data_IF_497186620467
#
_entry.id   IF_497186620467
#
_cell.length_a   1.000
_cell.length_b   1.000
_cell.length_c   1.000
_cell.angle_alpha   90.00
_cell.angle_beta   90.00
_cell.angle_gamma   90.00
#
_symmetry.space_group_name_H-M   'P 1'
#
loop_
_entity.id
_entity.type
_entity.pdbx_description
1 polymer ?
#
# COMPACT_ATOMS: atom_id res chain seq x y z
N UNK A 1 41.17 9.31 -10.41
CA UNK A 1 39.70 9.64 -10.36
C UNK A 1 38.33 9.19 -11.05
N UNK A 2 38.18 7.90 -11.67
CA UNK A 2 37.55 7.31 -12.02
C UNK A 2 36.74 6.56 -12.45
N UNK A 3 35.64 6.65 -11.26
CA UNK A 3 34.42 5.97 -11.15
C UNK A 3 33.18 6.62 -10.88
N UNK A 4 32.98 7.68 -11.75
CA UNK A 4 31.87 7.57 -12.41
C UNK A 4 31.66 6.92 -13.27
N UNK A 5 31.60 5.35 -13.10
CA UNK A 5 30.27 4.36 -14.07
C UNK A 5 29.40 5.07 -13.30
N UNK A 6 28.34 5.53 -14.00
CA UNK A 6 26.96 6.22 -13.96
C UNK A 6 25.95 4.62 -13.77
N UNK A 7 25.55 4.71 -12.72
CA UNK A 7 24.61 3.80 -12.79
C UNK A 7 23.40 4.67 -13.21
N UNK A 8 23.64 4.79 -14.59
CA UNK A 8 22.28 5.37 -14.99
C UNK A 8 21.31 4.48 -15.34
N UNK A 9 20.30 4.58 -14.26
CA UNK A 9 19.08 4.01 -13.94
C UNK A 9 18.13 4.36 -15.73
N UNK A 10 17.97 3.47 -16.49
CA UNK A 10 17.12 3.61 -17.65
C UNK A 10 15.85 4.47 -17.01
N UNK A 11 15.05 5.63 -17.40
CA UNK A 11 14.17 5.35 -16.82
C UNK A 11 12.84 4.77 -17.78
N UNK A 12 12.12 4.12 -16.50
CA UNK A 12 10.73 3.25 -17.18
C UNK A 12 9.65 4.36 -17.52
N UNK A 13 9.69 4.00 -19.26
CA UNK A 13 8.75 4.72 -19.85
C UNK A 13 7.19 3.82 -19.69
N UNK A 14 5.99 4.49 -19.28
CA UNK A 14 5.08 3.89 -19.03
C UNK A 14 3.76 5.17 -19.24
N UNK A 15 2.57 4.54 -19.85
CA UNK A 15 1.36 5.04 -19.99
C UNK A 15 0.96 6.16 -18.74
N UNK A 16 0.38 7.47 -19.07
CA UNK A 16 0.70 8.22 -17.71
C UNK A 16 -0.64 7.78 -16.77
N UNK A 17 -1.47 7.02 -17.17
CA UNK A 17 -2.61 6.41 -16.28
C UNK A 17 -1.58 5.06 -15.62
N UNK A 18 -0.38 4.58 -15.47
CA UNK A 18 0.45 3.87 -14.83
C UNK A 18 1.22 4.76 -14.20
N UNK A 19 1.69 6.02 -14.26
CA UNK A 19 1.88 6.90 -13.24
C UNK A 19 1.10 6.87 -12.24
N UNK A 20 -0.02 7.46 -12.39
CA UNK A 20 -1.03 7.95 -11.32
C UNK A 20 -1.24 7.58 -10.87
N UNK A 21 -1.54 5.74 -10.91
CA UNK A 21 -1.84 4.22 -10.19
C UNK A 21 -0.79 4.45 -9.10
N UNK A 22 0.77 4.88 -9.77
CA UNK A 22 1.91 4.23 -8.83
C UNK A 22 1.76 5.51 -7.42
N UNK A 23 1.19 6.81 -8.31
CA UNK A 23 0.90 7.68 -7.11
C UNK A 23 -0.05 7.30 -6.60
N UNK A 24 -1.17 6.76 -6.50
CA UNK A 24 -2.31 6.66 -5.72
C UNK A 24 -1.83 5.36 -4.81
N UNK A 25 -0.66 4.68 -5.55
CA UNK A 25 -0.28 3.38 -4.62
C UNK A 25 0.40 3.49 -3.78
N UNK A 26 1.05 4.32 -3.96
CA UNK A 26 1.82 5.34 -2.64
C UNK A 26 1.35 6.33 -1.61
N UNK A 27 0.23 7.12 -1.66
CA UNK A 27 -0.57 7.35 -1.07
C UNK A 27 -1.78 6.36 -0.10
N UNK A 28 -2.11 5.55 -0.32
CA UNK A 28 -2.96 4.54 0.00
C UNK A 28 -1.80 3.34 0.54
N UNK A 29 -0.64 3.34 0.35
CA UNK A 29 0.53 2.65 0.74
C UNK A 29 0.66 3.58 2.56
N UNK A 30 1.26 4.55 2.23
CA UNK A 30 1.41 5.85 3.08
C UNK A 30 -0.28 5.60 4.33
N UNK A 31 -1.12 5.83 4.13
CA UNK A 31 -2.16 5.96 4.52
C UNK A 31 -1.97 4.35 5.61
N UNK A 32 -2.12 3.40 4.93
CA UNK A 32 -1.91 2.10 5.80
C UNK A 32 -0.95 2.16 6.65
N UNK A 33 -0.25 2.76 6.39
CA UNK A 33 1.37 2.73 7.32
C UNK A 33 1.13 4.06 8.62
N UNK A 34 0.66 5.01 8.35
CA UNK A 34 0.01 6.23 9.50
C UNK A 34 -1.20 5.19 10.26
N UNK A 35 -2.07 4.21 9.65
CA UNK A 35 -3.08 3.47 10.40
C UNK A 35 -2.35 2.36 11.24
N UNK A 36 -0.88 1.87 10.78
CA UNK A 36 -0.81 0.76 11.36
C UNK A 36 0.13 1.51 12.65
N UNK A 37 0.65 2.64 12.47
CA UNK A 37 0.99 3.35 13.64
C UNK A 37 0.21 3.69 14.84
N UNK A 38 -1.32 4.33 14.51
CA UNK A 38 -2.45 4.31 15.33
C UNK A 38 -2.59 3.34 15.86
N UNK A 39 -2.36 2.50 15.19
CA UNK A 39 -2.91 0.78 15.95
C UNK A 39 -1.69 0.57 16.99
N UNK A 40 -0.59 1.02 16.95
CA UNK A 40 0.65 0.84 17.37
C UNK A 40 0.29 1.38 18.69
N UNK A 41 0.33 2.72 18.50
CA UNK A 41 0.46 4.25 19.59
C UNK A 41 -1.12 3.84 20.60
N UNK A 42 -1.99 3.56 20.42
CA UNK A 42 -2.89 3.02 20.91
C UNK A 42 -3.74 1.90 21.94
N UNK A 43 -2.46 0.98 21.34
CA UNK A 43 -2.37 -0.32 21.98
C UNK A 43 -3.15 -1.45 21.65
N UNK A 44 -3.88 -1.24 19.85
CA UNK A 44 -5.52 -2.04 19.66
C UNK A 44 -4.34 -3.31 18.95
N UNK A 45 -3.55 -3.65 18.43
CA UNK A 45 -3.14 -4.66 17.27
C UNK A 45 -3.90 -6.27 18.87
N UNK A 46 -4.19 -6.08 20.00
CA UNK A 46 -4.89 -7.34 19.90
C UNK A 46 -6.28 -7.38 20.64
N UNK A 47 -7.00 -6.08 19.83
CA UNK A 47 -8.59 -5.66 19.93
C UNK A 47 -9.35 -6.83 18.91
N UNK A 48 -9.03 -7.73 17.91
CA UNK A 48 -9.63 -8.70 17.06
C UNK A 48 -9.48 -10.00 17.83
N UNK A 49 -8.13 -9.96 18.79
CA UNK A 49 -7.99 -11.22 19.29
C UNK A 49 -7.30 -11.87 18.51
N UNK A 50 -7.02 -13.41 18.08
CA UNK A 50 -6.37 -14.31 17.33
C UNK A 50 -6.86 -14.14 15.70
N UNK A 51 -8.32 -13.39 15.46
CA UNK A 51 -9.22 -13.95 14.79
C UNK A 51 -8.79 -13.75 13.20
N UNK A 52 -8.92 -13.78 12.21
CA UNK A 52 -8.49 -13.06 10.56
C UNK A 52 -9.22 -14.64 9.88
N UNK A 53 -10.50 -14.24 9.14
CA UNK A 53 -10.33 -13.18 8.64
C UNK A 53 -11.65 -12.18 9.42
N UNK A 54 -12.48 -12.83 10.53
CA UNK A 54 -13.13 -11.90 11.55
C UNK A 54 -12.39 -11.66 12.50
N UNK A 55 -13.33 -10.66 13.17
CA UNK A 55 -13.09 -9.82 14.22
C UNK A 55 -13.74 -10.12 15.52
N UNK A 56 -13.25 -10.94 16.46
CA UNK A 56 -14.17 -10.73 18.06
C UNK A 56 -15.31 -11.96 17.27
N UNK A 57 -15.01 -13.08 16.40
CA UNK A 57 -16.32 -14.04 16.15
C UNK A 57 -16.76 -13.28 14.84
N UNK A 58 -16.97 -12.20 14.69
CA UNK A 58 -17.72 -11.60 13.89
C UNK A 58 -16.96 -11.24 12.38
N UNK A 59 -17.21 -11.17 11.32
CA UNK A 59 -17.04 -10.93 9.69
C UNK A 59 -17.03 -8.77 10.00
N UNK A 60 -18.01 -8.26 10.77
CA UNK A 60 -18.04 -7.20 10.63
C UNK A 60 -18.45 -6.94 12.53
N UNK A 61 -18.07 -6.35 13.27
CA UNK A 61 -18.13 -6.36 14.81
C UNK A 61 -18.87 -5.61 14.89
N UNK A 62 -20.24 -5.59 15.43
CA UNK A 62 -21.17 -4.55 15.94
C UNK A 62 -20.77 -3.51 16.81
N UNK A 63 -21.17 -2.17 17.04
CA UNK A 63 -20.77 -1.72 17.70
C UNK A 63 -19.66 -0.81 18.16
N UNK A 64 -18.63 -0.90 17.06
CA UNK A 64 -17.69 -0.22 16.87
C UNK A 64 -17.45 1.41 17.14
N UNK A 65 -16.55 1.71 17.79
CA UNK A 65 -16.60 3.54 18.14
C UNK A 65 -15.68 4.03 17.72
N UNK A 66 -16.01 4.52 16.50
CA UNK A 66 -14.53 5.11 15.52
C UNK A 66 -14.60 6.91 15.84
N UNK A 67 -15.85 6.80 16.60
CA UNK A 67 -15.78 8.61 17.45
C UNK A 67 -14.70 8.89 18.42
N UNK A 68 -14.73 7.75 19.59
CA UNK A 68 -13.62 7.63 20.06
C UNK A 68 -11.80 6.90 19.95
N UNK A 69 -12.33 6.02 18.93
CA UNK A 69 -10.93 5.49 18.43
C UNK A 69 -9.92 6.33 17.09
N UNK A 70 -10.79 7.76 16.58
CA UNK A 70 -10.02 8.16 15.50
C UNK A 70 -10.30 9.29 16.38
N UNK A 71 -10.50 9.95 17.52
CA UNK A 71 -10.11 11.05 18.25
C UNK A 71 -8.35 11.77 18.21
N UNK A 72 -8.54 12.78 17.95
CA UNK A 72 -6.70 13.34 17.87
C UNK A 72 -6.55 13.92 19.07
N UNK A 73 -7.42 14.81 19.73
CA UNK A 73 -7.66 15.73 20.56
C UNK A 73 -7.33 15.32 21.72
N UNK A 74 -7.71 13.49 22.06
CA UNK A 74 -7.18 12.83 23.51
C UNK A 74 -5.65 12.33 23.36
N UNK A 75 -5.58 12.07 24.82
CA UNK A 75 -4.03 11.33 24.86
C UNK A 75 -4.57 9.98 24.25
N UNK A 76 -3.04 9.21 23.74
CA UNK A 76 -2.97 8.18 23.07
C UNK A 76 -3.41 7.14 24.34
N UNK A 77 -4.30 6.18 23.86
CA UNK A 77 -4.53 4.92 24.61
C UNK A 77 -6.01 5.38 26.08
N UNK A 78 -5.65 6.67 25.74
CA UNK A 78 -7.19 7.51 27.07
C UNK A 78 -8.18 7.82 26.23
N UNK A 79 -9.43 8.07 27.15
CA UNK A 79 -10.29 8.66 26.37
C UNK A 79 -10.24 10.46 27.23
N UNK A 80 -10.95 11.16 26.46
CA UNK A 80 -11.33 12.54 27.11
C UNK A 80 -11.57 12.71 28.61
N UNK A 81 -12.33 12.06 29.07
CA UNK A 81 -12.92 11.70 30.74
C UNK A 81 -11.86 11.86 31.68
N UNK A 82 -10.93 11.20 31.41
CA UNK A 82 -9.18 10.63 31.65
C UNK A 82 -9.14 8.84 31.86
N UNK A 83 -10.40 8.45 31.34
CA UNK A 83 -10.59 6.92 31.53
C UNK A 83 -9.96 6.15 30.62
N UNK A 84 -9.11 4.84 30.54
CA UNK A 84 -8.68 4.01 29.07
C UNK A 84 -9.53 4.18 28.49
N UNK A 85 -9.19 4.17 27.17
CA UNK A 85 -10.12 3.43 25.38
C UNK A 85 -10.82 2.55 25.82
N UNK A 86 -12.28 2.75 25.19
CA UNK A 86 -13.19 1.67 25.83
C UNK A 86 -12.36 -0.29 24.37
N UNK A 87 -12.57 -1.25 24.49
CA UNK A 87 -12.21 -1.83 23.31
C UNK A 87 -12.84 -2.11 22.26
N UNK A 88 -14.43 -0.93 22.12
CA UNK A 88 -14.97 -0.81 21.17
C UNK A 88 -14.38 0.02 20.31
N UNK A 89 -13.74 1.63 20.99
CA UNK A 89 -12.75 2.63 20.33
C UNK A 89 -11.43 1.42 19.52
N UNK A 90 -10.83 0.42 20.47
CA UNK A 90 -9.65 -0.48 20.06
C UNK A 90 -10.22 -0.97 18.53
N UNK A 91 -11.28 -1.51 18.96
CA UNK A 91 -11.79 -2.69 17.85
C UNK A 91 -12.00 -1.77 16.43
N UNK A 92 -12.59 -0.82 16.44
CA UNK A 92 -12.45 0.19 15.26
C UNK A 92 -11.33 0.86 14.79
N UNK A 93 -10.04 0.82 15.40
CA UNK A 93 -8.52 1.47 15.13
C UNK A 93 -8.38 0.49 14.44
N UNK A 94 -8.42 -1.07 14.73
CA UNK A 94 -7.61 -2.24 14.50
C UNK A 94 -8.57 -3.10 13.33
N UNK A 95 -9.83 -2.87 13.13
CA UNK A 95 -10.78 -2.86 12.58
C UNK A 95 -10.47 -1.88 10.83
N UNK A 96 -10.43 -0.71 10.98
CA UNK A 96 -10.03 0.01 9.94
C UNK A 96 -8.58 -0.33 9.86
N UNK A 97 -8.00 -0.56 10.28
CA UNK A 97 -6.03 -0.98 9.97
C UNK A 97 -6.43 -1.96 8.72
N UNK A 98 -7.24 -2.77 9.42
CA UNK A 98 -7.47 -4.33 8.43
C UNK A 98 -8.30 -4.05 7.34
N UNK A 99 -9.62 -3.15 7.29
CA UNK A 99 -9.48 -3.10 5.60
C UNK A 99 -9.15 -2.13 5.04
N UNK A 100 -8.08 -1.05 5.15
CA UNK A 100 -7.67 -0.62 4.04
C UNK A 100 -6.46 -1.60 3.71
N UNK A 101 -6.03 -2.76 4.40
CA UNK A 101 -4.81 -3.48 4.32
C UNK A 101 -5.34 -4.19 2.63
N UNK A 102 -6.91 -4.68 2.67
CA UNK A 102 -7.55 -5.27 1.40
C UNK A 102 -8.01 -3.82 0.22
N UNK A 103 -7.77 -2.60 0.79
CA UNK A 103 -7.24 -1.79 -0.30
C UNK A 103 -6.40 -1.60 -0.87
N UNK A 104 -5.11 -1.60 0.10
CA UNK A 104 -3.60 -1.71 -0.45
C UNK A 104 -3.49 -2.82 -1.11
N UNK A 105 -3.95 -4.20 -0.71
CA UNK A 105 -4.10 -5.63 -1.73
C UNK A 105 -4.35 -5.28 -3.47
N UNK A 106 -5.71 -4.62 -3.11
CA UNK A 106 -6.20 -4.03 -4.44
C UNK A 106 -5.37 -3.48 -5.39
N UNK A 107 -5.10 -1.91 -4.86
CA UNK A 107 -4.44 -0.99 -5.38
C UNK A 107 -2.89 -1.01 -6.10
N UNK A 108 -2.01 -1.84 -5.23
CA UNK A 108 -0.99 -2.42 -5.06
C UNK A 108 -0.90 -3.61 -6.03
N UNK A 109 -1.63 -4.72 -5.69
CA UNK A 109 -1.76 -5.85 -6.58
C UNK A 109 -2.30 -5.64 -8.21
N UNK A 110 -3.03 -4.46 -8.51
CA UNK A 110 -3.32 -3.99 -9.81
C UNK A 110 -2.14 -3.35 -10.44
N UNK A 111 -1.39 -2.84 -9.99
CA UNK A 111 -0.18 -1.84 -10.44
C UNK A 111 1.06 -2.80 -10.88
N UNK A 112 0.61 -3.98 -9.47
CA UNK A 112 1.87 -5.08 -9.72
C UNK A 112 1.68 -5.70 -11.04
N UNK A 113 0.31 -5.88 -11.02
CA UNK A 113 0.00 -6.86 -12.58
C UNK A 113 0.15 -5.78 -13.77
N UNK A 114 -0.50 -4.67 -14.05
CA UNK A 114 -0.38 -3.49 -15.17
C UNK A 114 0.94 -3.52 -15.47
N UNK A 115 2.02 -3.01 -14.43
CA UNK A 115 3.58 -3.39 -14.92
C UNK A 115 3.81 -4.35 -15.37
N UNK A 116 3.58 -5.92 -15.31
CA UNK A 116 3.66 -7.37 -15.76
C UNK A 116 3.44 -7.14 -17.13
N UNK A 117 2.63 -5.91 -17.40
CA UNK A 117 2.24 -6.32 -19.36
C UNK A 117 2.96 -5.07 -19.95
N UNK A 118 3.62 -4.34 -19.24
CA UNK A 118 4.66 -3.61 -20.21
C UNK A 118 5.48 -3.81 -20.89
N UNK A 119 6.28 -4.96 -20.36
CA UNK A 119 7.23 -5.59 -21.15
C UNK A 119 8.57 -6.08 -19.75
N UNK A 120 10.27 -6.32 -20.48
CA UNK A 120 11.23 -6.82 -19.37
C UNK A 120 11.18 -5.84 -18.26
N UNK A 121 11.90 -4.36 -18.76
CA UNK A 121 12.03 -3.33 -17.82
C UNK A 121 10.83 -3.11 -16.76
N UNK A 122 9.66 -3.32 -16.71
CA UNK A 122 8.79 -3.29 -15.97
C UNK A 122 8.72 -4.42 -14.91
N UNK A 123 9.39 -5.29 -15.52
CA UNK A 123 8.71 -7.56 -14.88
C UNK A 123 9.40 -7.18 -13.55
N UNK A 124 10.87 -6.54 -13.18
CA UNK A 124 11.58 -6.33 -12.32
C UNK A 124 10.67 -5.87 -11.31
N UNK A 125 10.18 -4.91 -11.51
CA UNK A 125 9.04 -3.99 -10.01
C UNK A 125 8.05 -4.78 -10.29
N UNK A 126 7.21 -5.31 -11.20
CA UNK A 126 6.04 -6.06 -11.04
C UNK A 126 6.37 -7.10 -10.00
N UNK A 127 7.51 -7.87 -10.30
CA UNK A 127 7.88 -9.06 -8.99
C UNK A 127 8.45 -8.47 -8.00
N UNK A 128 9.46 -7.39 -7.87
CA UNK A 128 9.26 -6.70 -6.59
C UNK A 128 7.94 -6.34 -5.52
N UNK A 129 7.79 -6.06 -6.46
CA UNK A 129 6.25 -5.17 -5.27
C UNK A 129 4.95 -6.28 -5.56
N UNK A 130 5.13 -7.85 -6.10
CA UNK A 130 4.16 -8.45 -5.71
C UNK A 130 4.93 -9.38 -4.55
N UNK A 131 6.31 -9.31 -4.32
CA UNK A 131 6.86 -10.37 -3.56
C UNK A 131 6.40 -9.41 -2.04
N UNK A 132 6.97 -7.96 -2.39
CA UNK A 132 7.20 -7.28 -1.17
C UNK A 132 5.84 -7.02 -0.47
N UNK A 133 4.48 -6.78 -1.24
CA UNK A 133 2.86 -6.84 -1.00
C UNK A 133 2.62 -8.33 -0.26
N UNK A 134 2.86 -9.48 -0.81
CA UNK A 134 2.87 -10.93 -0.12
C UNK A 134 2.98 -10.84 0.99
N UNK A 135 4.28 -10.60 0.90
CA UNK A 135 5.23 -10.86 2.70
C UNK A 135 4.54 -9.84 3.43
N UNK A 136 4.34 -8.59 3.00
CA UNK A 136 3.40 -7.59 4.16
C UNK A 136 2.19 -8.37 4.14
N UNK A 137 1.42 -8.89 3.67
CA UNK A 137 0.52 -9.27 4.32
C UNK A 137 0.16 -10.59 4.80
N UNK A 138 1.36 -11.23 4.11
CA UNK A 138 1.40 -12.79 5.19
C UNK A 138 2.09 -12.41 6.85
N UNK A 139 2.81 -11.61 6.73
CA UNK A 139 3.32 -10.74 7.89
C UNK A 139 2.31 -10.03 8.82
N UNK A 140 1.64 -9.45 8.18
CA UNK A 140 0.72 -8.80 9.25
C UNK A 140 -0.72 -10.22 9.42
N UNK A 141 -0.85 -11.04 8.78
CA UNK A 141 -1.99 -11.60 9.02
C UNK A 141 -0.98 -12.61 10.31
N UNK A 142 -0.01 -13.45 10.10
CA UNK A 142 0.81 -13.51 11.00
C UNK A 142 0.95 -13.00 12.60
N UNK A 143 0.81 -11.55 12.48
CA UNK A 143 0.91 -11.03 14.11
C UNK A 143 -0.46 -11.33 14.46
N UNK A 144 -1.50 -11.11 13.53
CA UNK A 144 -2.61 -11.30 14.45
C UNK A 144 -2.82 -13.05 14.88
N UNK A 145 -3.28 -13.65 14.16
CA UNK A 145 -3.24 -15.13 14.44
C UNK A 145 -2.11 -15.63 15.64
N UNK A 146 -0.88 -15.22 15.57
CA UNK A 146 -0.26 -15.72 16.76
C UNK A 146 0.16 -14.23 18.21
N UNK A 147 -0.94 -13.46 17.81
CA UNK A 147 -0.95 -13.03 19.45
C UNK A 147 0.13 -11.78 19.47
N UNK A 148 0.32 -11.48 18.13
CA UNK A 148 1.65 -10.16 18.05
C UNK A 148 3.22 -10.52 18.83
N UNK A 149 3.86 -11.35 18.40
CA UNK A 149 5.63 -11.89 18.73
C UNK A 149 5.93 -10.63 18.39
N UNK A 150 6.94 -10.22 19.20
CA UNK A 150 7.04 -8.75 19.01
C UNK A 150 8.16 -9.22 17.83
N UNK A 151 8.96 -10.41 17.59
CA UNK A 151 9.61 -10.25 16.07
C UNK A 151 9.29 -10.24 15.23
N UNK A 152 7.25 -10.54 14.42
CA UNK A 152 6.37 -10.66 13.92
C UNK A 152 6.02 -9.38 13.44
N UNK A 153 6.04 -8.54 14.81
CA UNK A 153 5.59 -7.07 14.41
C UNK A 153 6.64 -6.53 14.12
N UNK A 154 8.06 -6.60 14.64
CA UNK A 154 8.98 -5.82 13.64
C UNK A 154 9.06 -6.53 11.99
N UNK A 155 9.20 -7.46 11.88
CA UNK A 155 9.39 -7.68 10.52
C UNK A 155 8.30 -7.50 9.24
N UNK A 156 7.19 -6.93 10.17
CA UNK A 156 6.12 -6.25 9.70
C UNK A 156 6.41 -5.10 9.27
N UNK A 157 6.42 -4.39 10.20
CA UNK A 157 7.57 -2.63 9.91
C UNK A 157 8.11 -2.93 9.14
N UNK A 158 9.38 -3.52 9.30
CA UNK A 158 10.39 -4.19 8.36
C UNK A 158 10.12 -3.34 6.58
N UNK A 159 8.71 -4.87 6.41
CA UNK A 159 8.56 -5.15 5.45
C UNK A 159 7.57 -4.04 4.77
N UNK A 160 6.88 -3.37 5.84
CA UNK A 160 6.07 -1.88 5.19
C UNK A 160 7.18 -1.24 4.56
N UNK A 161 8.11 -0.67 5.44
CA UNK A 161 8.98 0.00 4.62
C UNK A 161 9.86 -0.44 3.09
N UNK A 162 10.06 -1.61 3.46
CA UNK A 162 9.94 -2.06 1.84
C UNK A 162 9.31 -1.46 0.64
N UNK A 163 7.96 -2.14 1.17
CA UNK A 163 6.88 -1.97 0.39
C UNK A 163 6.86 -0.70 -0.27
N UNK A 164 6.90 0.56 1.02
CA UNK A 164 6.92 2.06 0.69
C UNK A 164 8.03 2.34 -0.59
N UNK A 165 9.49 2.17 0.23
CA UNK A 165 10.79 2.53 -0.43
C UNK A 165 10.95 1.79 -2.02
N UNK A 166 10.13 0.66 -2.63
CA UNK A 166 9.59 0.00 -3.43
C UNK A 166 9.08 0.68 -4.63
N UNK A 167 7.69 1.55 -3.86
CA UNK A 167 7.01 2.37 -4.36
C UNK A 167 7.36 3.62 -4.96
N UNK A 168 8.24 4.38 -3.67
CA UNK A 168 9.10 5.55 -4.12
C UNK A 168 10.10 5.48 -5.08
N UNK A 169 10.92 3.95 -4.96
CA UNK A 169 11.79 4.05 -6.04
C UNK A 169 11.39 3.67 -7.74
N UNK A 170 10.31 2.86 -7.24
CA UNK A 170 9.15 2.81 -8.74
C UNK A 170 9.08 3.97 -9.58
N UNK A 171 8.43 4.73 -8.78
CA UNK A 171 8.05 6.21 -9.11
C UNK A 171 8.81 7.39 -8.99
N UNK A 172 10.04 7.23 -9.08
CA UNK A 172 11.17 7.86 -8.83
C UNK A 172 11.65 7.70 -10.49
N UNK A 173 11.88 6.61 -11.18
CA UNK A 173 12.20 5.75 -12.22
C UNK A 173 11.12 6.27 -13.42
N UNK A 174 10.13 6.89 -13.49
CA UNK A 174 8.68 6.87 -13.92
C UNK A 174 9.16 7.80 -14.95
N UNK A 175 8.80 7.68 -15.82
CA UNK A 175 8.38 8.74 -17.15
C UNK A 175 7.65 8.59 -17.92
N UNK A 176 6.52 9.45 -17.87
CA UNK A 176 5.29 9.21 -18.69
C UNK A 176 5.09 9.43 -19.89
N UNK A 177 4.55 9.37 -21.07
CA UNK A 177 4.64 9.32 -21.86
C UNK A 177 2.54 9.83 -22.54
N UNK A 178 1.76 10.88 -23.34
CA UNK A 178 0.58 11.21 -23.73
C UNK A 178 -0.02 9.85 -23.72
N UNK A 179 -1.17 9.49 -23.51
CA UNK A 179 -1.72 8.39 -23.94
C UNK A 179 -2.54 8.70 -25.49
N UNK A 180 -2.39 9.74 -25.78
CA UNK A 180 -2.56 10.39 -27.10
C UNK A 180 -1.89 9.92 -28.14
N UNK A 181 -0.81 9.75 -27.87
CA UNK A 181 0.38 8.92 -28.79
C UNK A 181 0.53 8.03 -29.58
N UNK A 182 -0.89 7.27 -29.15
CA UNK A 182 -1.21 5.91 -29.62
C UNK A 182 -2.30 5.70 -30.56
N UNK A 183 -1.92 7.06 -31.14
CA UNK A 183 -2.84 7.28 -32.71
C UNK A 183 -2.31 6.06 -33.64
N UNK A 184 -3.58 5.03 -34.46
CA UNK A 184 -2.87 4.39 -35.40
C UNK A 184 -2.08 5.02 -36.52
N UNK A 185 -1.10 4.89 -37.28
CA UNK A 185 -0.45 5.16 -38.24
C UNK A 185 -2.02 5.07 -39.49
N UNK A 186 -2.76 4.37 -39.07
CA UNK A 186 -3.39 4.23 -40.51
C UNK A 186 -4.20 5.14 -40.94
N UNK A 187 -4.35 6.29 -40.03
CA UNK A 187 -5.19 7.71 -40.38
C UNK A 187 -4.09 8.81 -41.33
N UNK A 188 -2.65 8.10 -41.53
CA UNK A 188 -1.98 8.95 -43.00
C UNK A 188 -2.81 8.26 -44.22
N UNK A 189 -3.68 9.11 -44.69
CA UNK A 189 -4.35 9.22 -46.21
C UNK A 189 -3.16 9.24 -46.94
N UNK A 190 -3.06 8.17 -47.66
CA UNK A 190 -2.01 8.25 -48.88
C UNK A 190 -1.87 9.37 -49.72
N UNK A 191 -1.63 10.33 -49.60
CA UNK A 191 -1.17 11.71 -50.64
C UNK A 191 -0.82 11.22 -52.03
N UNK A 192 -2.27 11.86 -53.06
CA UNK A 192 -2.07 11.51 -54.25
C UNK A 192 -0.75 12.14 -55.00
N UNK A 193 0.11 10.96 -55.71
CA UNK A 193 0.91 11.47 -56.56
C UNK A 193 0.50 11.74 -57.55
N UNK A 194 0.28 13.21 -57.92
CA UNK A 194 -0.09 13.94 -58.78
C UNK A 194 1.38 13.84 -59.92
N UNK A 195 1.04 13.49 -61.42
CA UNK A 195 2.01 13.24 -62.49
C UNK A 195 2.22 14.95 -63.15
#
# INVERSE_FOLDING_TARGET
>A
LALRHTYRVEPLRVPAAVKAHATLALGVVALQIALGGWVSTNYAALACGNGFPSCQGAAWPAGMDFANGFDLTRDMGRMDSGGYITLQALTAIHFAHRLMAYVVLGVVGWLAWRLSRLGPGARTWALGLAFALTAQIALGIATVVWGQPLLLAVAHNAGAAVLLGTLVALRSTIQSFPSSALTPAWNASPGRLSS
#
